data_IF_443981650974
#
_entry.id   IF_443981650974
#
_cell.length_a   1.000
_cell.length_b   1.000
_cell.length_c   1.000
_cell.angle_alpha   90.00
_cell.angle_beta   90.00
_cell.angle_gamma   90.00
#
_symmetry.space_group_name_H-M   'P 1'
#
loop_
_entity.id
_entity.type
_entity.pdbx_description
1 polymer ?
#
# COMPACT_ATOMS: atom_id res chain seq x y z
N UNK A 1 -21.12 36.63 3.64
CA UNK A 1 -20.72 35.60 2.97
C UNK A 1 -21.49 35.07 2.65
N UNK A 2 -21.33 34.54 1.06
CA UNK A 2 -22.00 33.29 1.03
C UNK A 2 -22.15 32.47 1.74
N UNK A 3 -23.59 31.14 1.28
CA UNK A 3 -23.14 29.78 1.40
C UNK A 3 -22.50 29.10 0.23
N UNK A 4 -22.26 27.93 0.26
CA UNK A 4 -22.50 26.87 -0.64
C UNK A 4 -21.58 25.53 -0.12
N UNK A 5 -22.05 24.49 0.58
CA UNK A 5 -22.25 23.05 0.45
C UNK A 5 -20.86 22.80 -0.81
N UNK A 6 -19.55 21.63 -1.26
CA UNK A 6 -20.57 20.31 -1.12
C UNK A 6 -19.35 19.26 -0.67
N UNK A 7 -19.64 18.35 -0.47
CA UNK A 7 -18.58 17.13 -0.37
C UNK A 7 -17.53 17.31 -1.79
N UNK A 8 -15.80 17.58 -1.27
CA UNK A 8 -14.88 17.25 -1.82
C UNK A 8 -14.53 15.68 -1.51
N UNK A 9 -15.15 14.80 -1.81
CA UNK A 9 -14.69 13.68 -1.63
C UNK A 9 -13.21 13.20 -1.71
N UNK A 10 -12.44 13.91 -0.82
CA UNK A 10 -10.84 13.89 -1.16
C UNK A 10 -10.91 11.90 -0.93
N UNK A 11 -11.27 11.20 -1.84
CA UNK A 11 -10.78 9.73 -1.59
C UNK A 11 -9.51 9.93 -0.98
N UNK A 12 -9.82 8.83 0.63
CA UNK A 12 -8.26 9.04 1.46
C UNK A 12 -8.07 8.12 0.81
N UNK A 13 -7.23 8.21 -0.43
CA UNK A 13 -6.00 7.28 -0.95
C UNK A 13 -4.97 7.77 0.25
N UNK A 14 -5.19 6.41 1.13
CA UNK A 14 -4.21 6.40 2.40
C UNK A 14 -3.53 5.14 2.04
N UNK A 15 -1.94 5.17 2.08
CA UNK A 15 -1.79 3.67 3.10
C UNK A 15 -1.63 3.20 3.78
N UNK A 16 -3.09 2.38 4.09
CA UNK A 16 -2.75 1.51 5.47
C UNK A 16 -1.37 0.68 5.73
N UNK A 17 -0.93 1.08 6.90
CA UNK A 17 0.10 -0.49 7.43
C UNK A 17 -0.83 -0.80 8.71
N UNK A 18 -0.82 -2.46 8.31
CA UNK A 18 -1.10 -3.13 9.90
C UNK A 18 0.22 -3.59 9.95
N UNK A 19 0.84 -3.11 11.63
CA UNK A 19 2.16 -2.89 11.99
C UNK A 19 1.82 -4.76 13.04
N UNK A 20 2.41 -6.00 12.48
CA UNK A 20 2.92 -7.14 13.60
C UNK A 20 1.37 -7.38 13.05
N UNK A 21 0.69 -7.73 12.04
CA UNK A 21 -0.72 -8.77 11.77
C UNK A 21 -0.78 -10.46 12.49
N UNK A 22 -1.68 -10.60 13.22
CA UNK A 22 -1.96 -11.62 13.64
C UNK A 22 -1.24 -12.97 12.58
N UNK A 23 -0.79 -14.06 13.28
CA UNK A 23 -0.54 -15.32 12.29
C UNK A 23 -1.94 -16.12 11.27
N UNK A 24 -3.11 -15.79 12.02
CA UNK A 24 -4.23 -15.95 11.47
C UNK A 24 -4.62 -15.50 10.59
N UNK A 25 -4.54 -14.49 10.52
CA UNK A 25 -4.53 -13.37 9.40
C UNK A 25 -4.11 -13.21 8.48
N UNK A 26 -2.88 -13.60 8.51
CA UNK A 26 -1.68 -13.99 7.30
C UNK A 26 -2.13 -15.28 6.78
N UNK A 27 -2.55 -16.24 7.97
CA UNK A 27 -2.57 -17.81 7.62
C UNK A 27 -4.45 -17.70 6.58
N UNK A 28 -5.52 -16.94 6.91
CA UNK A 28 -6.41 -16.30 6.12
C UNK A 28 -6.15 -16.02 4.81
N UNK A 29 -5.50 -14.84 5.19
CA UNK A 29 -4.72 -13.87 3.60
C UNK A 29 -3.64 -14.90 2.47
N UNK A 30 -3.69 -16.01 3.09
CA UNK A 30 -2.93 -17.07 2.28
C UNK A 30 -1.72 -16.54 2.12
N UNK A 31 -1.19 -15.57 2.38
CA UNK A 31 0.33 -14.50 1.98
C UNK A 31 1.01 -15.54 1.24
N UNK A 32 1.58 -17.07 1.58
CA UNK A 32 2.40 -17.56 1.44
C UNK A 32 2.22 -18.27 -0.15
N UNK A 33 0.96 -18.15 -0.62
CA UNK A 33 1.06 -18.37 -2.00
C UNK A 33 1.33 -17.52 -2.66
N UNK A 34 1.08 -16.10 -2.33
CA UNK A 34 1.34 -14.64 -3.09
C UNK A 34 2.15 -14.58 -3.74
N UNK A 35 2.52 -13.83 -4.82
CA UNK A 35 3.53 -13.81 -5.73
C UNK A 35 4.90 -13.46 -4.86
N UNK A 36 5.85 -13.89 -5.19
CA UNK A 36 7.44 -12.53 -4.50
C UNK A 36 7.91 -11.31 -5.29
N UNK A 37 7.99 -10.07 -4.63
CA UNK A 37 8.76 -9.32 -4.99
C UNK A 37 9.90 -8.92 -4.23
N UNK A 38 10.80 -8.09 -4.72
CA UNK A 38 12.21 -7.56 -4.44
C UNK A 38 12.85 -6.66 -5.09
N UNK A 39 13.69 -5.81 -4.29
CA UNK A 39 14.13 -4.26 -5.15
C UNK A 39 15.07 -4.17 -3.97
N UNK A 40 16.05 -3.40 -4.87
CA UNK A 40 17.27 -2.90 -4.27
C UNK A 40 17.45 -1.54 -3.62
N UNK A 41 18.05 -0.93 -2.89
CA UNK A 41 17.87 0.22 -2.40
C UNK A 41 17.79 1.25 -3.10
N UNK A 42 16.72 2.15 -3.25
CA UNK A 42 16.72 3.31 -4.09
C UNK A 42 15.25 3.83 -4.18
N UNK A 43 15.55 4.89 -4.98
CA UNK A 43 14.16 5.68 -5.11
C UNK A 43 13.00 5.26 -6.27
N UNK A 44 11.90 4.92 -5.99
CA UNK A 44 10.71 4.09 -7.34
C UNK A 44 9.64 5.14 -7.08
N UNK A 45 9.06 5.64 -8.64
CA UNK A 45 7.82 5.98 -8.46
C UNK A 45 6.56 5.16 -9.09
N UNK A 46 5.85 5.06 -8.27
CA UNK A 46 4.68 3.78 -7.93
C UNK A 46 3.88 4.46 -8.61
N UNK A 47 2.60 3.74 -9.70
CA UNK A 47 1.50 4.38 -9.80
C UNK A 47 0.81 2.99 -9.64
N UNK A 48 -0.51 2.74 -8.44
CA UNK A 48 -1.24 1.50 -8.21
C UNK A 48 -2.76 1.73 -8.93
N UNK A 49 -2.78 1.26 -10.22
CA UNK A 49 -3.78 1.09 -11.06
C UNK A 49 -5.23 0.12 -10.78
N UNK A 50 -4.42 -1.07 -9.63
CA UNK A 50 -5.67 -1.52 -8.42
C UNK A 50 -4.88 -1.54 -7.41
N UNK A 51 -5.74 -1.88 -6.10
CA UNK A 51 -5.85 -1.80 -4.68
C UNK A 51 -4.59 -3.31 -5.04
N UNK A 52 -3.38 -2.71 -3.85
CA UNK A 52 -2.50 -4.27 -4.02
C UNK A 52 -1.96 -3.77 -2.32
N UNK A 53 -2.41 -5.41 -1.93
CA UNK A 53 -1.93 -5.94 -0.10
C UNK A 53 -0.79 -6.49 -0.22
N UNK A 54 0.17 -5.92 0.48
CA UNK A 54 1.23 -6.56 0.38
C UNK A 54 2.30 -6.86 1.53
N UNK A 55 2.54 -7.81 2.11
CA UNK A 55 3.33 -8.43 3.15
C UNK A 55 4.62 -8.07 2.89
N UNK A 56 5.42 -7.12 3.85
CA UNK A 56 6.64 -7.18 3.72
C UNK A 56 7.68 -8.28 5.00
N UNK A 57 8.20 -8.73 4.08
CA UNK A 57 9.21 -10.19 4.75
C UNK A 57 10.35 -9.35 5.50
N UNK A 58 10.88 -8.60 4.30
CA UNK A 58 12.35 -7.57 4.80
C UNK A 58 12.19 -6.31 4.39
N UNK A 59 13.25 -5.86 4.55
CA UNK A 59 13.27 -4.38 3.92
C UNK A 59 12.70 -3.09 5.13
N UNK A 60 12.61 -1.98 3.88
CA UNK A 60 12.31 -0.45 4.88
C UNK A 60 12.24 0.37 3.89
N UNK A 61 10.53 0.98 3.78
CA UNK A 61 10.14 1.89 2.86
C UNK A 61 9.83 3.12 3.61
N UNK A 62 9.95 4.13 2.65
CA UNK A 62 9.21 5.67 3.26
C UNK A 62 8.53 5.79 2.05
N UNK A 63 7.07 5.71 1.88
CA UNK A 63 6.28 5.87 0.66
C UNK A 63 5.98 7.32 0.98
N UNK A 64 5.78 8.02 0.04
CA UNK A 64 5.24 9.56 -0.21
C UNK A 64 4.40 9.68 -0.96
N UNK A 65 2.91 9.86 -0.75
CA UNK A 65 1.46 9.86 -1.36
C UNK A 65 1.85 11.16 -2.17
N UNK A 66 1.30 11.19 -3.13
CA UNK A 66 1.52 12.14 -4.23
C UNK A 66 0.67 13.42 -3.83
N UNK A 67 0.54 14.64 -3.60
CA UNK A 67 -0.04 15.60 -3.19
C UNK A 67 -0.36 15.57 -1.66
N UNK A 68 0.63 14.92 -0.67
CA UNK A 68 0.57 14.89 0.96
C UNK A 68 1.48 15.29 1.09
N UNK A 69 2.32 15.79 2.37
CA UNK A 69 3.29 16.73 2.60
C UNK A 69 3.87 15.43 3.94
N UNK A 70 3.37 14.45 4.50
CA UNK A 70 3.20 13.20 4.97
C UNK A 70 4.14 11.87 4.15
N UNK A 71 4.74 11.26 4.79
CA UNK A 71 5.34 9.71 4.57
C UNK A 71 4.64 8.75 5.51
N UNK A 72 4.94 7.76 4.77
CA UNK A 72 3.99 6.41 5.58
C UNK A 72 5.47 5.50 5.32
N UNK A 73 5.72 4.89 6.70
CA UNK A 73 7.29 3.97 6.56
C UNK A 73 6.38 2.98 7.00
N UNK A 74 7.25 1.93 6.22
CA UNK A 74 6.46 0.24 6.93
C UNK A 74 8.15 -0.52 6.34
N UNK A 75 8.17 -1.97 6.90
CA UNK A 75 9.21 -2.54 6.79
C UNK A 75 8.43 -4.10 7.18
N UNK A 76 10.01 -5.20 7.50
CA UNK A 76 9.75 -6.28 7.27
C UNK A 76 8.67 -6.29 8.68
N UNK A 77 7.36 -7.58 8.25
CA UNK A 77 6.64 -7.25 9.52
C UNK A 77 5.49 -6.84 9.35
N UNK A 78 5.03 -5.73 7.94
CA UNK A 78 3.95 -5.31 8.03
C UNK A 78 3.48 -5.66 7.11
N UNK A 79 2.01 -5.82 7.20
CA UNK A 79 1.29 -5.99 6.13
C UNK A 79 0.56 -4.22 5.67
N UNK A 80 0.66 -4.14 4.10
CA UNK A 80 0.54 -2.92 3.89
C UNK A 80 -0.46 -3.19 2.60
N UNK A 81 -1.52 -1.81 2.56
CA UNK A 81 -2.57 -2.25 1.99
C UNK A 81 -2.85 -0.74 1.22
N UNK A 82 -2.36 -0.71 -0.15
CA UNK A 82 -2.34 0.31 -0.98
C UNK A 82 -3.36 0.88 -1.89
N UNK A 83 -4.38 1.80 -2.04
CA UNK A 83 -5.84 1.70 -2.84
C UNK A 83 -5.58 1.87 -3.98
N UNK A 84 -6.49 1.56 -4.56
CA UNK A 84 -6.38 1.79 -6.46
C UNK A 84 -6.47 2.84 -6.34
N UNK A 85 -5.74 3.62 -7.63
CA UNK A 85 -5.68 5.00 -7.78
C UNK A 85 -4.25 6.06 -7.41
N UNK A 86 -3.68 5.33 -6.21
CA UNK A 86 -2.64 5.65 -5.63
C UNK A 86 -1.29 6.31 -6.54
N UNK A 87 -0.62 7.81 -6.45
CA UNK A 87 0.53 7.53 -6.98
C UNK A 87 1.52 8.09 -5.85
N UNK A 88 2.51 7.05 -5.60
CA UNK A 88 3.43 7.03 -4.54
C UNK A 88 5.01 7.11 -4.74
N UNK A 89 5.81 8.02 -3.93
CA UNK A 89 7.36 7.59 -4.46
C UNK A 89 7.86 6.84 -3.21
N UNK A 90 8.24 5.56 -3.64
CA UNK A 90 9.12 4.58 -2.38
C UNK A 90 10.04 5.04 -2.53
N UNK A 91 10.93 5.50 -0.99
CA UNK A 91 12.09 5.76 -0.84
C UNK A 91 12.68 4.23 0.38
N UNK A 92 13.75 3.39 -0.64
CA UNK A 92 13.74 2.01 -0.21
C UNK A 92 15.09 2.14 0.60
N UNK A 93 15.33 2.42 1.68
CA UNK A 93 16.31 1.99 2.43
C UNK A 93 16.73 1.31 2.70
N UNK A 94 16.28 -0.04 2.67
CA UNK A 94 16.75 -1.51 2.82
C UNK A 94 16.27 -2.49 1.92
N UNK A 95 17.00 -2.85 1.07
CA UNK A 95 16.44 -4.15 0.37
C UNK A 95 15.23 -4.84 0.82
N UNK A 96 14.03 -4.84 -0.42
CA UNK A 96 12.73 -5.16 0.25
C UNK A 96 12.40 -6.56 -0.46
N UNK A 97 11.84 -7.11 0.41
CA UNK A 97 11.55 -8.56 -0.21
C UNK A 97 9.25 -8.46 0.25
N UNK A 98 9.02 -8.58 -0.34
CA UNK A 98 7.45 -8.82 -0.07
C UNK A 98 6.84 -9.71 -0.95
N UNK A 99 5.45 -10.12 0.02
CA UNK A 99 4.58 -10.66 -0.65
C UNK A 99 3.52 -10.16 -1.15
N UNK A 100 3.10 -10.30 -2.98
CA UNK A 100 2.17 -8.74 -2.97
C UNK A 100 1.02 -9.97 -3.35
N UNK A 101 -0.66 -8.81 -3.84
CA UNK A 101 -1.50 -9.56 -4.11
C UNK A 101 -2.54 -7.96 -4.65
N UNK A 102 -2.89 -8.59 -5.91
CA UNK A 102 -3.56 -7.73 -6.71
C UNK A 102 -5.62 -7.46 -6.12
N UNK A 103 -6.10 -6.75 -5.37
CA UNK A 103 -7.36 -7.07 -5.40
C UNK A 103 -7.85 -6.79 -6.53
N UNK A 104 -8.68 -7.73 -7.70
CA UNK A 104 -9.35 -7.96 -8.74
C UNK A 104 -10.38 -7.18 -8.66
N UNK A 105 -10.34 -5.85 -8.59
CA UNK A 105 -11.79 -5.37 -8.53
C UNK A 105 -12.46 -6.04 -9.88
N UNK A 106 -13.65 -6.89 -9.03
CA UNK A 106 -14.46 -7.44 -10.05
C UNK A 106 -16.18 -6.49 -9.75
N UNK A 107 -15.85 -5.55 -10.51
CA UNK A 107 -17.39 -4.52 -10.30
C UNK A 107 -18.38 -5.55 -10.85
N UNK A 108 -18.85 -6.28 -9.40
CA UNK A 108 -20.16 -6.67 -9.28
C UNK A 108 -21.13 -6.24 -9.39
N UNK A 109 -21.05 -4.70 -10.35
CA UNK A 109 -22.41 -4.31 -10.40
C UNK A 109 -23.42 -5.12 -10.53
N UNK A 110 -24.32 -5.12 -9.56
CA UNK A 110 -25.75 -6.23 -9.36
C UNK A 110 -26.46 -5.04 -9.52
#
# INVERSE_FOLDING_TARGET
MAAESNSSSSHNLRILVERNPSESQLSELNIKGWPKWGCSPGKYQLKFDAEEICYLVKGKVKAYPKGSSEFVEFGAGDLVTIPKGLSCTWDVSVAVDKYYKFESTSSSSS
#
